data_IF_208093519240
#
_entry.id   IF_208093519240
#
_cell.length_a   1.000
_cell.length_b   1.000
_cell.length_c   1.000
_cell.angle_alpha   90.00
_cell.angle_beta   90.00
_cell.angle_gamma   90.00
#
_symmetry.space_group_name_H-M   'P 1'
#
loop_
_entity.id
_entity.type
_entity.pdbx_description
1 polymer ?
#
# COMPACT_ATOMS: atom_id res chain seq x y z
N UNK A 1 17.60 16.24 -1.32
CA UNK A 1 16.76 15.76 -1.41
C UNK A 1 15.66 16.37 -1.54
N UNK A 2 14.34 16.43 -1.79
CA UNK A 2 12.81 16.82 -1.56
C UNK A 2 12.09 15.66 -0.79
N UNK A 3 11.79 16.29 0.09
CA UNK A 3 11.29 14.62 0.97
C UNK A 3 9.78 14.74 0.82
N UNK A 4 9.26 13.56 1.23
CA UNK A 4 8.05 13.31 0.68
C UNK A 4 6.88 14.26 1.63
N UNK A 5 5.99 14.18 0.74
CA UNK A 5 4.67 14.84 1.24
C UNK A 5 4.28 14.01 1.99
N UNK A 6 3.65 14.58 3.25
CA UNK A 6 3.10 13.66 4.41
C UNK A 6 2.31 14.69 5.27
N UNK A 7 0.77 13.69 5.07
CA UNK A 7 0.13 14.07 5.83
C UNK A 7 0.07 14.03 7.18
N UNK A 8 -0.34 14.88 8.17
CA UNK A 8 -0.32 14.24 9.53
C UNK A 8 -1.39 14.49 10.60
N UNK A 9 -2.36 13.59 10.98
CA UNK A 9 -3.30 13.72 12.14
C UNK A 9 -3.19 13.51 12.81
N UNK A 10 -3.19 14.77 14.35
CA UNK A 10 -2.50 14.40 15.54
C UNK A 10 -4.02 14.20 16.81
N UNK A 11 -3.97 12.78 17.03
CA UNK A 11 -5.43 12.41 17.84
C UNK A 11 -5.30 13.54 18.93
N UNK A 12 -6.70 13.20 20.24
CA UNK A 12 -7.34 14.67 21.00
C UNK A 12 -7.83 13.28 21.93
N UNK A 13 -7.60 13.27 22.94
CA UNK A 13 -5.78 12.91 23.32
C UNK A 13 -5.18 12.04 22.95
N UNK A 14 -3.84 12.54 22.86
CA UNK A 14 -2.88 11.29 22.45
C UNK A 14 -2.53 10.17 23.53
N UNK A 15 -2.14 9.05 23.24
CA UNK A 15 -2.19 8.05 23.44
C UNK A 15 -1.89 6.52 22.94
N UNK A 16 -2.04 6.31 22.03
CA UNK A 16 -1.89 5.51 20.67
C UNK A 16 -0.59 5.83 20.14
N UNK A 17 0.07 4.37 19.76
CA UNK A 17 1.09 4.10 18.36
C UNK A 17 0.59 4.59 17.73
N UNK A 18 1.78 5.32 16.61
CA UNK A 18 2.37 6.01 15.53
C UNK A 18 1.29 4.92 14.26
N UNK A 19 0.85 5.24 13.29
CA UNK A 19 0.09 4.33 12.76
C UNK A 19 0.53 5.00 11.14
N UNK A 20 1.35 4.08 10.08
CA UNK A 20 1.60 4.97 8.98
C UNK A 20 0.52 4.19 7.82
N UNK A 21 -0.09 5.04 7.50
CA UNK A 21 -0.39 4.17 5.99
C UNK A 21 -0.44 4.49 4.39
N UNK A 22 0.07 3.16 3.70
CA UNK A 22 0.70 3.30 2.57
C UNK A 22 -0.05 3.29 1.71
N UNK A 23 -0.43 3.88 0.34
CA UNK A 23 -1.40 4.10 -0.68
C UNK A 23 -0.97 2.75 -1.59
N UNK A 24 -2.01 2.17 -2.27
CA UNK A 24 -1.48 1.25 -3.19
C UNK A 24 -1.13 2.26 -4.98
N UNK A 25 -0.25 1.65 -5.49
CA UNK A 25 0.21 1.83 -7.30
C UNK A 25 -0.55 2.83 -8.23
N UNK A 26 -2.01 2.66 -8.33
CA UNK A 26 -2.98 3.48 -8.61
C UNK A 26 -3.30 4.88 -8.18
N UNK A 27 -3.07 4.58 -6.67
CA UNK A 27 -3.59 5.90 -6.28
C UNK A 27 -2.78 6.83 -5.52
N UNK A 28 -2.94 8.02 -4.75
CA UNK A 28 -2.35 8.26 -3.54
C UNK A 28 -2.69 8.33 -2.36
N UNK A 29 -2.24 9.27 -1.42
CA UNK A 29 -2.50 9.28 0.60
C UNK A 29 -3.66 10.13 0.83
N UNK A 30 -4.04 11.09 -0.36
CA UNK A 30 -5.50 11.84 -0.12
C UNK A 30 -6.61 10.87 -0.54
N UNK A 31 -6.71 9.98 -1.73
CA UNK A 31 -7.97 9.15 -1.94
C UNK A 31 -8.17 7.90 -1.48
N UNK A 32 -6.93 7.60 -0.68
CA UNK A 32 -6.88 5.91 0.13
C UNK A 32 -7.26 6.07 1.22
N UNK A 33 -7.21 7.02 1.68
CA UNK A 33 -6.79 7.40 3.74
C UNK A 33 -7.66 8.38 4.28
N UNK A 34 -7.64 9.46 3.41
CA UNK A 34 -8.33 11.04 4.00
C UNK A 34 -9.70 11.10 3.38
N UNK A 35 -9.69 11.00 2.16
CA UNK A 35 -11.04 10.86 1.49
C UNK A 35 -12.30 9.65 2.29
N UNK A 36 -11.47 8.34 2.59
CA UNK A 36 -12.25 7.61 2.85
C UNK A 36 -12.67 7.25 4.25
N UNK A 37 -12.49 8.43 5.08
CA UNK A 37 -12.28 8.65 6.34
C UNK A 37 -11.19 7.49 7.40
N UNK A 38 -10.78 7.43 6.99
CA UNK A 38 -10.01 5.80 7.63
C UNK A 38 -8.70 6.18 8.39
N UNK A 39 -8.17 7.62 7.72
CA UNK A 39 -7.35 8.10 8.50
C UNK A 39 -7.78 8.98 10.09
N UNK A 40 -8.74 9.64 9.99
CA UNK A 40 -10.09 10.67 10.99
C UNK A 40 -10.01 9.33 11.66
N UNK A 41 -10.57 8.48 10.98
CA UNK A 41 -11.20 7.11 12.18
C UNK A 41 -10.01 7.16 13.22
N UNK A 42 -8.47 6.40 13.02
CA UNK A 42 -7.61 6.20 13.40
C UNK A 42 -6.97 7.42 14.75
N UNK A 43 -6.68 8.52 14.03
CA UNK A 43 -6.80 9.78 14.96
C UNK A 43 -7.68 9.70 15.98
N UNK A 44 -9.42 9.90 15.73
CA UNK A 44 -9.82 9.44 16.74
C UNK A 44 -10.03 8.63 17.79
N UNK A 45 -9.48 7.54 17.91
CA UNK A 45 -8.82 6.56 18.16
C UNK A 45 -7.68 6.25 18.80
N UNK A 46 -7.38 7.85 19.00
CA UNK A 46 -5.77 8.19 19.79
C UNK A 46 -4.79 7.76 19.41
N UNK A 47 -4.59 7.64 17.60
CA UNK A 47 -3.23 7.88 17.20
C UNK A 47 -2.90 8.69 16.59
N UNK A 48 -1.45 8.93 16.58
CA UNK A 48 -1.03 9.52 15.91
C UNK A 48 -1.04 8.95 13.82
N UNK A 49 -1.24 9.54 13.08
CA UNK A 49 -1.44 9.17 11.49
C UNK A 49 -1.04 9.80 10.96
N UNK A 50 0.02 9.05 10.42
CA UNK A 50 0.84 9.22 9.25
C UNK A 50 0.60 9.10 7.77
N UNK A 51 0.25 10.27 6.78
CA UNK A 51 -0.60 9.21 5.51
C UNK A 51 0.46 9.97 4.25
N UNK A 52 1.50 9.07 4.03
CA UNK A 52 2.47 9.63 3.05
C UNK A 52 2.18 9.76 1.41
N UNK A 53 2.47 10.59 0.97
CA UNK A 53 2.48 10.35 -0.67
C UNK A 53 3.62 9.50 -1.15
N UNK A 54 4.00 8.34 -1.70
CA UNK A 54 4.53 7.78 -2.18
C UNK A 54 5.64 8.22 -3.48
N UNK A 55 6.54 8.24 -3.42
CA UNK A 55 7.38 9.35 -4.83
C UNK A 55 6.20 9.12 -5.88
N UNK A 56 6.59 9.84 -7.07
CA UNK A 56 5.68 10.39 -7.96
C UNK A 56 4.32 9.90 -8.04
N UNK A 57 3.69 9.95 -6.51
CA UNK A 57 2.35 9.40 -6.41
C UNK A 57 1.50 11.33 -5.23
N UNK A 58 0.18 11.38 -5.57
CA UNK A 58 -0.12 12.47 -4.81
C UNK A 58 0.67 14.00 -5.22
N UNK A 59 0.89 14.20 -3.86
CA UNK A 59 2.12 15.91 -3.85
C UNK A 59 3.55 15.45 -3.81
N UNK A 60 3.68 14.09 -3.89
CA UNK A 60 5.33 14.05 -3.61
C UNK A 60 5.83 14.00 -5.05
N UNK A 61 7.10 14.50 -5.25
CA UNK A 61 8.02 15.04 -6.20
C UNK A 61 8.47 13.31 -7.29
N UNK A 62 8.19 13.20 -8.43
CA UNK A 62 8.62 12.14 -9.18
C UNK A 62 9.93 11.93 -8.42
N UNK A 63 10.50 10.26 -8.70
CA UNK A 63 11.67 9.86 -8.45
C UNK A 63 12.61 10.18 -9.53
N UNK A 64 13.90 10.90 -9.40
CA UNK A 64 14.71 11.21 -10.35
C UNK A 64 15.17 9.50 -10.95
N UNK A 65 15.15 8.85 -10.79
CA UNK A 65 15.73 7.12 -10.46
C UNK A 65 15.15 6.41 -10.06
N UNK A 66 14.83 4.98 -10.78
CA UNK A 66 14.61 3.64 -10.40
C UNK A 66 14.39 3.72 -8.76
N UNK A 67 16.05 3.60 -8.53
CA UNK A 67 16.68 3.21 -6.86
C UNK A 67 16.43 4.39 -6.20
N UNK A 68 15.38 6.00 -6.54
CA UNK A 68 14.41 6.86 -5.57
C UNK A 68 13.40 6.50 -5.77
N UNK A 69 12.78 5.46 -6.59
CA UNK A 69 11.24 5.50 -6.98
C UNK A 69 11.37 4.27 -5.91
N UNK A 70 12.10 3.64 -5.07
CA UNK A 70 12.56 2.35 -4.56
C UNK A 70 13.95 2.92 -3.89
N UNK A 71 13.87 2.80 -2.27
CA UNK A 71 15.23 2.67 -1.50
C UNK A 71 15.77 1.31 -1.98
N UNK A 72 17.28 1.70 -2.22
CA UNK A 72 18.27 0.77 -2.79
C UNK A 72 18.40 -0.49 -2.06
N UNK A 73 16.91 -1.46 -2.13
CA UNK A 73 17.26 -3.03 -2.58
C UNK A 73 17.83 -2.53 -4.57
N UNK A 74 16.48 -1.78 -5.03
CA UNK A 74 16.20 -0.86 -6.23
C UNK A 74 17.15 -1.49 -7.38
N UNK A 75 18.61 -1.47 -7.12
CA UNK A 75 18.89 -0.50 -7.93
C UNK A 75 20.06 -1.38 -9.10
N UNK A 76 19.74 -2.75 -9.83
CA UNK A 76 20.70 -3.84 -10.23
C UNK A 76 20.15 -3.83 -11.83
N UNK A 77 19.24 -4.16 -12.17
CA UNK A 77 19.00 -4.68 -13.51
C UNK A 77 18.24 -3.88 -14.27
N UNK A 78 18.86 -3.23 -15.41
CA UNK A 78 18.41 -3.97 -16.88
C UNK A 78 17.64 -3.47 -17.59
N UNK A 79 17.60 -2.23 -18.38
CA UNK A 79 18.33 -2.13 -19.78
C UNK A 79 17.27 -2.04 -21.27
N UNK A 80 16.49 -2.71 -21.31
CA UNK A 80 16.18 -3.35 -23.19
C UNK A 80 14.66 -3.48 -23.15
N UNK A 81 13.60 -2.47 -22.67
CA UNK A 81 12.35 -2.01 -23.34
C UNK A 81 11.44 -2.79 -24.35
N UNK A 82 10.69 -3.57 -23.66
CA UNK A 82 10.01 -4.44 -24.51
C UNK A 82 8.37 -4.48 -23.95
N UNK A 83 7.48 -4.32 -24.76
CA UNK A 83 6.51 -4.23 -23.94
C UNK A 83 5.55 -5.46 -23.85
N UNK A 84 5.17 -5.45 -23.03
CA UNK A 84 4.17 -7.12 -22.39
C UNK A 84 3.09 -7.64 -22.56
N UNK A 85 3.17 -8.66 -23.04
CA UNK A 85 1.99 -9.18 -23.53
C UNK A 85 0.72 -9.96 -22.53
N UNK A 86 1.44 -9.66 -21.32
CA UNK A 86 0.28 -9.64 -19.92
C UNK A 86 -0.82 -8.56 -19.93
N UNK A 87 -2.08 -9.20 -19.56
CA UNK A 87 -2.86 -7.67 -19.94
C UNK A 87 -3.06 -7.27 -18.91
N UNK A 88 -2.80 -7.79 -17.47
CA UNK A 88 -2.50 -7.02 -16.23
C UNK A 88 -1.09 -6.33 -15.79
N UNK A 89 -0.35 -6.66 -16.60
CA UNK A 89 1.25 -5.75 -16.71
C UNK A 89 1.16 -4.58 -17.87
N UNK A 90 0.32 -4.70 -18.69
CA UNK A 90 -0.21 -3.86 -19.72
C UNK A 90 -0.83 -2.97 -18.54
N UNK A 91 -1.85 -3.34 -18.32
CA UNK A 91 -2.85 -2.09 -16.93
C UNK A 91 -1.65 -1.94 -16.16
N UNK A 92 -0.94 -2.48 -15.33
CA UNK A 92 -0.05 -1.36 -14.59
C UNK A 92 0.53 -0.49 -14.93
N UNK A 93 1.27 -0.85 -16.56
CA UNK A 93 2.26 0.08 -17.12
C UNK A 93 1.14 0.87 -17.63
N UNK A 94 0.09 1.09 -18.09
CA UNK A 94 -1.51 1.96 -18.25
C UNK A 94 -1.31 2.83 -16.87
N UNK A 95 -0.85 2.55 -15.58
CA UNK A 95 -1.52 2.97 -14.87
C UNK A 95 0.00 3.87 -14.45
N UNK A 96 0.92 3.92 -14.62
CA UNK A 96 1.98 4.83 -14.45
C UNK A 96 1.95 6.05 -14.70
N UNK A 97 1.54 6.20 -16.47
CA UNK A 97 0.49 7.82 -16.52
C UNK A 97 2.17 8.77 -16.73
N UNK A 98 3.10 8.74 -16.12
CA UNK A 98 4.46 9.21 -16.20
C UNK A 98 5.76 9.14 -16.22
N UNK A 99 6.86 8.91 -16.59
CA UNK A 99 8.05 8.64 -16.19
C UNK A 99 8.57 8.53 -15.03
N UNK A 100 8.25 8.78 -13.87
CA UNK A 100 8.70 8.99 -12.71
C UNK A 100 7.97 7.82 -12.61
N UNK A 101 6.43 7.71 -11.98
CA UNK A 101 5.83 6.46 -11.83
C UNK A 101 6.43 4.70 -12.58
N UNK A 102 6.52 5.34 -13.54
CA UNK A 102 7.67 3.70 -14.51
C UNK A 102 8.65 3.46 -13.93
N UNK A 103 9.38 4.38 -13.29
CA UNK A 103 10.60 4.00 -12.23
C UNK A 103 9.95 3.36 -11.28
N UNK A 104 8.82 3.73 -10.50
CA UNK A 104 8.11 3.36 -9.49
C UNK A 104 7.79 1.59 -9.83
N UNK A 105 7.55 1.13 -11.18
CA UNK A 105 6.81 -0.33 -11.65
C UNK A 105 8.10 -0.86 -11.38
N UNK A 106 9.32 -0.50 -12.41
CA UNK A 106 10.58 -0.90 -12.29
C UNK A 106 10.95 -1.34 -10.95
N UNK A 107 11.27 -0.16 -10.24
CA UNK A 107 10.90 -0.70 -8.26
C UNK A 107 10.73 -1.79 -8.25
N UNK A 108 9.43 -2.07 -7.72
CA UNK A 108 8.37 -3.25 -7.51
C UNK A 108 8.94 -4.60 -8.36
N UNK A 109 9.20 -4.78 -9.17
CA UNK A 109 10.00 -5.64 -9.88
C UNK A 109 11.37 -6.76 -9.56
N UNK A 110 11.25 -5.83 -8.73
CA UNK A 110 13.08 -6.27 -8.01
C UNK A 110 12.89 -8.01 -7.58
N UNK A 111 13.91 -8.43 -8.97
CA UNK A 111 14.55 -9.98 -8.72
C UNK A 111 15.59 -9.83 -8.36
N UNK A 112 16.45 -11.07 -7.20
CA UNK A 112 15.20 -11.75 -6.79
C UNK A 112 14.13 -11.53 -5.63
N UNK A 113 12.77 -11.35 -5.58
CA UNK A 113 12.11 -11.40 -4.12
C UNK A 113 12.31 -12.40 -4.05
N UNK A 114 13.31 -12.18 -2.33
CA UNK A 114 13.04 -13.65 -2.10
C UNK A 114 12.36 -13.84 -0.67
N UNK A 115 11.15 -14.48 -1.05
CA UNK A 115 9.68 -14.06 0.58
C UNK A 115 10.91 -14.98 1.52
N UNK A 116 10.85 -13.66 2.65
CA UNK A 116 10.73 -14.43 4.05
C UNK A 116 9.66 -14.34 4.35
N UNK A 117 9.72 -15.08 5.83
CA UNK A 117 8.57 -15.22 6.65
C UNK A 117 8.51 -13.98 7.44
N UNK A 118 7.20 -14.04 7.81
CA UNK A 118 6.94 -12.21 8.38
C UNK A 118 7.37 -12.68 9.70
N UNK A 119 8.51 -11.44 10.37
CA UNK A 119 9.11 -11.26 11.80
C UNK A 119 8.24 -10.29 12.64
N UNK A 120 7.60 -9.96 12.31
CA UNK A 120 6.89 -8.64 13.23
C UNK A 120 6.21 -8.99 14.35
N UNK A 121 6.08 -8.53 15.39
CA UNK A 121 5.66 -8.89 16.84
C UNK A 121 4.04 -9.35 16.44
N UNK A 122 3.18 -8.79 15.80
CA UNK A 122 1.92 -9.12 15.60
C UNK A 122 2.04 -9.61 13.77
N UNK A 123 1.07 -11.15 13.43
CA UNK A 123 1.07 -11.29 12.80
C UNK A 123 0.16 -10.14 11.88
N UNK A 124 -0.06 -10.08 10.13
CA UNK A 124 -0.50 -9.49 9.63
C UNK A 124 -1.89 -9.81 9.48
N UNK A 125 -2.66 -8.86 9.56
CA UNK A 125 -4.25 -9.20 8.92
C UNK A 125 -4.62 -8.92 7.52
N UNK A 126 -4.63 -9.46 6.80
CA UNK A 126 -5.17 -9.17 5.02
C UNK A 126 -6.76 -9.14 5.18
N UNK A 127 -7.37 -7.67 4.43
CA UNK A 127 -8.32 -7.57 4.08
C UNK A 127 -8.52 -6.90 2.60
N UNK A 128 -9.78 -7.80 2.24
CA UNK A 128 -9.66 -8.46 0.43
C UNK A 128 -10.85 -7.85 0.19
N UNK A 129 -11.79 -7.30 -0.72
CA UNK A 129 -13.26 -7.66 -1.07
C UNK A 129 -13.34 -9.10 -1.77
N UNK A 130 -14.34 -9.17 -1.43
CA UNK A 130 -15.24 -10.39 -2.03
C UNK A 130 -15.04 -10.94 -3.57
N UNK A 131 -15.12 -9.67 -4.38
CA UNK A 131 -15.14 -9.55 -5.53
C UNK A 131 -13.81 -9.22 -6.26
N UNK A 132 -12.64 -9.08 -5.64
CA UNK A 132 -11.40 -8.35 -6.12
C UNK A 132 -10.66 -9.97 -6.80
N UNK A 133 -10.77 -9.43 -8.05
CA UNK A 133 -10.18 -10.67 -8.68
C UNK A 133 -8.50 -10.20 -8.89
N UNK A 134 -8.21 -9.02 -8.30
CA UNK A 134 -7.08 -8.95 -8.43
C UNK A 134 -5.90 -9.31 -7.25
N UNK A 135 -6.60 -9.82 -6.13
CA UNK A 135 -5.85 -10.54 -4.63
C UNK A 135 -6.18 -12.34 -4.85
N UNK A 136 -6.63 -12.82 -5.89
CA UNK A 136 -6.67 -13.72 -6.26
C UNK A 136 -5.81 -14.93 -5.70
N UNK A 137 -5.82 -15.60 -4.94
CA UNK A 137 -5.11 -16.57 -4.64
C UNK A 137 -4.00 -15.79 -2.78
N UNK A 138 -4.42 -14.78 -2.31
CA UNK A 138 -3.79 -14.19 -1.17
C UNK A 138 -4.33 -15.49 -0.33
N UNK A 139 -4.81 -16.51 -0.16
CA UNK A 139 -4.62 -17.71 1.07
C UNK A 139 -3.49 -18.48 0.81
N UNK A 140 -2.75 -18.47 -0.21
CA UNK A 140 -1.61 -19.05 -0.13
C UNK A 140 -0.43 -18.21 0.58
N UNK A 141 -0.61 -16.75 0.53
CA UNK A 141 0.21 -15.74 1.16
C UNK A 141 -0.10 -15.90 2.46
N UNK A 142 -1.49 -15.98 2.96
CA UNK A 142 -1.83 -16.26 4.42
C UNK A 142 -1.38 -17.73 4.65
N UNK A 143 -1.79 -18.52 4.25
CA UNK A 143 -0.91 -19.51 4.80
C UNK A 143 0.74 -20.20 5.12
N UNK A 144 1.43 -18.96 3.98
CA UNK A 144 2.75 -18.52 4.52
C UNK A 144 2.94 -17.89 5.71
N UNK A 145 2.35 -17.13 6.24
CA UNK A 145 2.32 -16.26 7.43
C UNK A 145 1.62 -16.96 8.83
N UNK A 146 2.50 -17.34 9.95
CA UNK A 146 2.00 -18.14 11.14
C UNK A 146 0.93 -16.57 11.62
N UNK A 147 0.02 -17.62 11.85
CA UNK A 147 -1.25 -16.19 13.20
C UNK A 147 -2.10 -15.42 11.57
N UNK A 148 -1.52 -15.43 10.66
CA UNK A 148 -2.01 -14.31 10.00
C UNK A 148 -3.81 -14.36 9.61
N UNK A 149 -4.15 -13.64 9.80
CA UNK A 149 -6.11 -13.72 9.61
C UNK A 149 -6.44 -13.25 7.98
N UNK A 150 -6.98 -13.52 7.42
CA UNK A 150 -7.51 -13.16 6.49
C UNK A 150 -9.58 -12.86 6.29
N UNK A 151 -9.39 -11.68 6.46
CA UNK A 151 -10.77 -10.64 6.50
C UNK A 151 -11.24 -10.83 4.84
N UNK A 152 -12.69 -10.95 4.54
CA UNK A 152 -13.21 -10.64 3.24
C UNK A 152 -14.33 -9.84 3.68
N UNK A 153 -14.30 -8.36 2.86
CA UNK A 153 -15.11 -7.51 2.87
C UNK A 153 -16.25 -7.43 1.63
N UNK A 154 -17.16 -6.83 1.73
CA UNK A 154 -17.89 -6.58 0.11
C UNK A 154 -17.34 -5.48 -0.77
N UNK A 155 -17.26 -5.78 -1.68
CA UNK A 155 -16.92 -5.21 -2.98
C UNK A 155 -16.03 -5.64 -3.88
N UNK A 156 -15.17 -5.04 -4.75
CA UNK A 156 -14.14 -5.31 -5.08
C UNK A 156 -13.13 -4.69 -4.84
N UNK A 157 -11.85 -4.93 -5.80
CA UNK A 157 -10.64 -4.32 -5.45
C UNK A 157 -10.56 -2.21 -4.93
N UNK A 158 -11.28 -1.79 -5.51
CA UNK A 158 -11.17 -0.34 -5.16
C UNK A 158 -12.00 -0.12 -3.79
N UNK A 159 -13.47 -0.99 -3.86
CA UNK A 159 -14.81 -0.60 -2.99
C UNK A 159 -14.54 -1.32 -1.71
N UNK A 160 -13.75 -2.22 -1.39
CA UNK A 160 -12.90 -3.25 -0.04
C UNK A 160 -12.07 -2.15 0.43
N UNK A 161 -11.39 -1.16 -0.31
CA UNK A 161 -10.42 0.29 0.46
C UNK A 161 -11.83 1.12 1.10
N UNK A 162 -12.31 1.86 0.30
CA UNK A 162 -13.67 2.65 0.25
C UNK A 162 -14.38 1.84 1.56
N UNK A 163 -14.52 1.09 1.62
CA UNK A 163 -15.57 0.49 2.33
C UNK A 163 -15.64 0.51 3.69
N UNK A 164 -16.91 0.74 4.53
CA UNK A 164 -17.31 0.34 6.28
C UNK A 164 -16.03 -0.92 6.91
N UNK A 165 -16.17 -2.60 5.98
CA UNK A 165 -15.81 -3.20 6.36
C UNK A 165 -14.06 -3.52 6.26
N UNK A 166 -13.14 -2.28 6.08
CA UNK A 166 -12.41 -1.85 6.08
C UNK A 166 -11.66 -1.44 7.43
N UNK A 167 -12.75 -0.62 8.06
CA UNK A 167 -12.43 0.25 9.02
C UNK A 167 -13.30 -0.60 10.14
N UNK A 168 -13.58 -0.97 9.67
CA UNK A 168 -14.54 -1.98 11.41
C UNK A 168 -12.87 -3.42 11.02
N UNK A 169 -12.74 -3.86 10.01
CA UNK A 169 -11.35 -4.64 10.25
C UNK A 169 -10.18 -4.27 10.88
N UNK A 170 -10.16 -2.96 10.46
CA UNK A 170 -8.72 -2.04 11.37
C UNK A 170 -9.31 -1.79 13.12
N UNK A 171 -10.27 -1.72 13.16
CA UNK A 171 -10.92 -1.43 14.86
C UNK A 171 -10.91 -2.33 15.61
N UNK A 172 -11.40 -3.62 15.00
CA UNK A 172 -10.80 -5.26 15.52
C UNK A 172 -9.29 -5.53 15.89
N UNK A 173 -8.64 -5.21 14.90
CA UNK A 173 -6.99 -5.50 15.08
C UNK A 173 -6.45 -4.14 16.19
N UNK A 174 -6.86 -3.20 16.53
CA UNK A 174 -6.53 -2.60 17.52
C UNK A 174 -7.48 -2.44 18.83
N UNK A 175 -8.41 -3.35 18.98
CA UNK A 175 -8.55 -3.49 20.62
C UNK A 175 -8.39 -5.01 20.75
N UNK A 176 -8.13 -5.89 19.77
CA UNK A 176 -7.53 -7.21 20.54
C UNK A 176 -5.87 -7.01 21.07
#
# INVERSE_FOLDING_TARGET
MAGLFSRRLDPRPPGGPVVVLLHGFGSDGQRDWIDTGTAAMLAAFGHTVIVPDLPGHGSSPDPATAAEAHAPAIARAVTHGEQPSDPFTAMIAGLARTPGRALCVEGLRETPFTARSWSGKLPPVFVVGQDDGMTAGIERIVELTPGAELVRVPGGHVEALAGAGLREAVVKVLQG
#
